data_IF_936602101063
#
_entry.id   IF_936602101063
#
_cell.length_a   1.000
_cell.length_b   1.000
_cell.length_c   1.000
_cell.angle_alpha   90.00
_cell.angle_beta   90.00
_cell.angle_gamma   90.00
#
_symmetry.space_group_name_H-M   'P 1'
#
loop_
_entity.id
_entity.type
_entity.pdbx_description
1 polymer ?
#
# COMPACT_ATOMS: atom_id res chain seq x y z
N UNK A 1 6.10 14.44 -1.78
CA UNK A 1 5.18 15.62 -1.79
C UNK A 1 5.53 16.10 -3.31
N UNK A 2 7.08 15.99 -3.81
CA UNK A 2 7.34 16.67 -5.04
C UNK A 2 6.64 16.23 -5.83
N UNK A 3 6.71 14.91 -6.07
CA UNK A 3 5.98 13.98 -7.32
C UNK A 3 4.83 14.89 -7.84
N UNK A 4 3.95 14.82 -6.44
CA UNK A 4 2.77 15.84 -6.88
C UNK A 4 2.59 16.94 -7.22
N UNK A 5 3.53 17.57 -6.74
CA UNK A 5 3.83 19.17 -6.88
C UNK A 5 3.86 19.04 -8.76
N UNK A 6 4.98 18.29 -9.26
CA UNK A 6 5.65 18.34 -10.23
C UNK A 6 4.33 17.95 -11.59
N UNK A 7 3.56 17.12 -11.26
CA UNK A 7 2.22 16.22 -12.10
C UNK A 7 1.25 17.33 -12.08
N UNK A 8 0.85 17.78 -10.90
CA UNK A 8 -0.31 18.97 -10.76
C UNK A 8 -0.16 20.12 -10.56
N UNK A 9 0.83 20.85 -9.88
CA UNK A 9 1.22 22.18 -9.41
C UNK A 9 1.04 22.10 -8.08
N UNK A 10 0.35 21.53 -7.17
CA UNK A 10 -0.20 20.98 -5.99
C UNK A 10 0.52 20.21 -5.23
N UNK A 11 0.78 20.64 -3.96
CA UNK A 11 1.87 19.30 -2.73
C UNK A 11 0.01 18.29 -2.40
N UNK A 12 -0.72 18.53 -2.65
CA UNK A 12 -1.85 18.19 -1.83
C UNK A 12 -3.04 17.73 -2.61
N UNK A 13 -3.85 18.88 -3.01
CA UNK A 13 -4.74 19.34 -3.33
C UNK A 13 -4.47 18.90 -5.04
N UNK A 14 -4.80 18.07 -5.64
CA UNK A 14 -4.03 18.44 -6.85
C UNK A 14 -4.99 18.33 -8.26
N UNK A 15 -6.25 17.69 -8.04
CA UNK A 15 -7.50 17.85 -9.10
C UNK A 15 -7.25 17.48 -10.17
N UNK A 16 -6.49 16.29 -10.16
CA UNK A 16 -5.45 15.39 -11.22
C UNK A 16 -6.06 14.49 -12.06
N UNK A 17 -6.60 13.54 -11.04
CA UNK A 17 -8.04 12.91 -12.19
C UNK A 17 -9.15 13.33 -12.25
N UNK A 18 -9.83 12.69 -12.98
CA UNK A 18 -11.03 13.69 -13.77
C UNK A 18 -11.86 12.87 -14.18
N UNK A 19 -13.19 12.87 -14.63
CA UNK A 19 -14.11 11.79 -15.38
C UNK A 19 -13.46 12.47 -17.03
N UNK A 20 -13.12 10.91 -17.22
CA UNK A 20 -12.82 10.65 -18.81
C UNK A 20 -11.27 11.18 -18.30
N UNK A 21 -10.62 10.95 -17.38
CA UNK A 21 -9.35 10.42 -17.35
C UNK A 21 -8.38 11.18 -16.49
N UNK A 22 -6.90 11.61 -17.37
CA UNK A 22 -6.25 12.90 -16.14
C UNK A 22 -6.23 14.09 -16.59
N UNK A 23 -6.20 14.62 -16.00
CA UNK A 23 -5.55 16.36 -16.28
C UNK A 23 -4.76 16.71 -17.66
N UNK A 24 -3.56 16.26 -17.29
CA UNK A 24 -1.98 16.85 -18.10
C UNK A 24 -1.24 15.11 -18.08
N UNK A 25 -0.45 15.11 -19.18
CA UNK A 25 0.38 14.20 -19.27
C UNK A 25 1.77 14.63 -17.92
N UNK A 26 2.42 13.25 -17.97
CA UNK A 26 3.37 13.63 -16.83
C UNK A 26 4.72 14.71 -17.70
N UNK A 27 5.12 15.04 -16.79
CA UNK A 27 6.32 16.16 -17.20
C UNK A 27 7.55 15.26 -17.13
N UNK A 28 8.54 15.53 -18.62
CA UNK A 28 9.56 15.24 -18.87
C UNK A 28 10.32 14.14 -17.62
N UNK A 29 10.73 13.37 -17.76
CA UNK A 29 11.87 13.08 -16.60
C UNK A 29 11.52 12.69 -15.24
N UNK A 30 9.78 12.76 -14.88
CA UNK A 30 9.66 12.38 -13.65
C UNK A 30 9.25 10.87 -13.34
N UNK A 31 9.18 9.83 -14.61
CA UNK A 31 9.41 8.36 -14.30
C UNK A 31 10.46 8.29 -13.90
N UNK A 32 11.49 8.79 -14.22
CA UNK A 32 13.04 8.29 -14.14
C UNK A 32 12.87 8.65 -12.46
N UNK A 33 12.46 9.72 -11.96
CA UNK A 33 13.11 10.15 -10.79
C UNK A 33 11.81 9.53 -9.85
N UNK A 34 11.00 8.97 -10.53
CA UNK A 34 10.13 8.14 -9.04
C UNK A 34 10.80 6.58 -9.40
N UNK A 35 11.11 6.11 -10.38
CA UNK A 35 11.90 5.13 -10.30
C UNK A 35 13.29 5.00 -9.75
N UNK A 36 14.31 6.02 -9.52
CA UNK A 36 15.31 6.42 -8.47
C UNK A 36 14.36 5.98 -7.00
N UNK A 37 13.54 6.91 -6.49
CA UNK A 37 12.75 6.92 -5.27
C UNK A 37 12.27 5.43 -5.38
N UNK A 38 11.65 4.92 -6.15
CA UNK A 38 11.06 3.38 -5.71
C UNK A 38 12.74 2.24 -5.43
N UNK A 39 13.97 2.53 -5.77
CA UNK A 39 14.82 1.63 -5.49
C UNK A 39 15.61 2.34 -4.62
N UNK A 40 15.53 3.56 -3.96
CA UNK A 40 15.61 3.71 -2.49
C UNK A 40 14.85 3.35 -1.48
N UNK A 41 13.52 3.42 -1.59
CA UNK A 41 12.76 3.35 -0.54
C UNK A 41 12.55 1.75 -0.05
N UNK A 42 12.70 0.69 -0.54
CA UNK A 42 12.89 -0.54 0.46
C UNK A 42 13.91 -0.29 1.21
N UNK A 43 14.76 0.26 1.32
CA UNK A 43 15.84 0.48 2.85
C UNK A 43 15.49 1.14 3.60
N UNK A 44 13.95 2.24 3.29
CA UNK A 44 13.68 3.02 4.40
C UNK A 44 12.70 1.91 4.93
N UNK A 45 11.69 1.04 4.68
CA UNK A 45 11.06 0.03 4.86
C UNK A 45 12.05 -0.89 6.15
N UNK A 46 13.44 -0.96 5.15
CA UNK A 46 13.85 -2.50 6.09
C UNK A 46 14.23 -1.15 7.64
N UNK A 47 14.75 0.16 7.53
CA UNK A 47 15.28 0.75 8.69
C UNK A 47 14.00 0.24 9.63
N UNK A 48 12.93 0.91 9.25
CA UNK A 48 11.66 0.98 10.00
C UNK A 48 11.43 -0.50 10.36
N UNK A 49 11.82 -1.43 9.68
CA UNK A 49 11.18 -2.58 10.33
C UNK A 49 12.46 -3.30 11.46
N UNK A 50 13.56 -2.99 11.48
CA UNK A 50 14.62 -3.19 12.36
C UNK A 50 14.22 -2.40 13.61
N UNK A 51 13.64 -0.84 13.35
CA UNK A 51 13.58 -0.52 14.51
C UNK A 51 12.19 -0.62 15.38
N UNK A 52 11.42 -1.57 14.79
CA UNK A 52 10.08 -1.23 15.10
C UNK A 52 9.39 -3.30 15.03
N UNK A 53 9.93 -4.05 13.76
CA UNK A 53 9.48 -5.23 14.20
C UNK A 53 9.89 -6.43 15.02
N UNK A 54 11.16 -5.90 15.19
CA UNK A 54 11.36 -7.38 16.66
C UNK A 54 11.61 -6.26 18.24
N UNK A 55 11.21 -4.93 17.98
CA UNK A 55 11.25 -4.29 19.13
C UNK A 55 10.52 -4.87 19.96
N UNK A 56 10.79 -5.14 21.43
CA UNK A 56 10.26 -5.72 22.85
C UNK A 56 9.25 -4.96 23.31
N UNK A 57 9.29 -3.26 23.09
CA UNK A 57 7.65 -2.62 23.64
C UNK A 57 7.46 -2.64 23.08
N UNK A 58 7.25 -2.23 21.51
CA UNK A 58 6.32 -2.38 20.56
C UNK A 58 5.85 -3.47 20.36
N UNK A 59 6.42 -4.85 19.85
CA UNK A 59 5.21 -6.14 20.57
C UNK A 59 4.30 -6.14 21.36
N UNK A 60 5.10 -5.85 22.78
CA UNK A 60 3.88 -5.97 23.91
C UNK A 60 2.87 -4.61 24.07
N UNK A 61 3.39 -3.59 22.84
CA UNK A 61 2.15 -2.57 22.70
C UNK A 61 1.05 -3.06 21.74
N UNK A 62 1.09 -4.22 20.99
CA UNK A 62 0.61 -4.38 19.49
C UNK A 62 0.02 -5.90 19.69
N UNK A 63 0.86 -6.85 20.44
CA UNK A 63 0.62 -8.35 20.10
C UNK A 63 -0.20 -8.45 21.02
N UNK A 64 -1.67 -9.16 20.56
CA UNK A 64 -3.13 -9.49 21.22
C UNK A 64 -3.73 -8.03 21.71
N UNK A 65 -3.42 -6.89 21.25
CA UNK A 65 -4.04 -5.95 21.26
C UNK A 65 -5.31 -5.66 19.83
N UNK A 66 -6.44 -5.52 20.32
CA UNK A 66 -7.10 -5.49 19.64
C UNK A 66 -7.44 -6.03 18.24
N UNK A 67 -7.96 -7.39 19.24
CA UNK A 67 -7.72 -8.41 18.34
C UNK A 67 -9.47 -8.41 17.72
N UNK A 68 -9.42 -8.43 16.52
CA UNK A 68 -10.33 -8.36 15.56
C UNK A 68 -10.98 -10.07 15.15
N UNK A 69 -12.20 -10.95 15.33
CA UNK A 69 -12.25 -12.14 14.55
C UNK A 69 -13.14 -11.84 13.29
N UNK A 70 -12.58 -12.90 12.11
CA UNK A 70 -13.38 -12.74 11.12
C UNK A 70 -14.66 -12.52 10.71
N UNK A 71 -15.40 -13.08 11.94
CA UNK A 71 -17.04 -12.90 12.13
C UNK A 71 -17.08 -11.33 12.13
N UNK A 72 -16.57 -10.67 13.27
CA UNK A 72 -16.92 -9.38 13.68
C UNK A 72 -16.48 -8.48 12.73
N UNK A 73 -15.55 -8.67 12.08
CA UNK A 73 -14.97 -8.18 10.94
C UNK A 73 -16.09 -7.75 9.92
N UNK A 74 -16.56 -8.82 9.70
CA UNK A 74 -17.87 -9.10 8.63
C UNK A 74 -19.07 -8.48 9.35
N UNK A 75 -19.47 -8.67 10.25
CA UNK A 75 -20.51 -8.08 10.80
C UNK A 75 -20.54 -6.84 10.80
N UNK A 76 -19.62 -6.25 11.23
CA UNK A 76 -19.42 -4.68 11.73
C UNK A 76 -18.59 -4.05 10.56
N UNK A 77 -18.56 -4.97 9.01
CA UNK A 77 -18.76 -4.06 7.68
C UNK A 77 -17.25 -3.85 7.61
N UNK A 78 -15.81 -4.35 8.54
CA UNK A 78 -15.09 -3.39 8.50
C UNK A 78 -14.32 -3.90 6.92
N UNK A 79 -13.21 -3.24 6.30
CA UNK A 79 -12.29 -3.06 5.03
C UNK A 79 -11.52 -2.95 5.20
N UNK A 80 -10.66 -3.53 3.78
CA UNK A 80 -8.75 -3.48 3.77
C UNK A 80 -8.48 -3.88 5.06
N UNK A 81 -7.42 -3.45 5.60
CA UNK A 81 -6.13 -4.15 6.48
C UNK A 81 -7.12 -4.89 7.61
N UNK A 82 -8.28 -3.95 8.04
CA UNK A 82 -8.74 -4.68 9.01
C UNK A 82 -9.17 -6.17 8.57
N UNK A 83 -9.97 -6.22 7.68
CA UNK A 83 -10.21 -7.74 7.18
C UNK A 83 -9.20 -8.69 7.17
N UNK A 84 -8.35 -7.99 6.25
CA UNK A 84 -6.78 -8.91 5.74
C UNK A 84 -6.19 -9.37 7.22
N UNK A 85 -5.98 -8.13 8.52
CA UNK A 85 -5.57 -8.65 9.58
C UNK A 85 -6.54 -9.69 10.07
N UNK A 86 -7.81 -9.59 10.38
CA UNK A 86 -8.62 -10.72 11.01
C UNK A 86 -8.34 -12.09 10.02
N UNK A 87 -7.34 -12.08 8.96
CA UNK A 87 -7.06 -13.44 7.91
C UNK A 87 -8.54 -13.69 7.03
N UNK A 88 -9.34 -12.37 6.57
CA UNK A 88 -9.86 -12.80 5.36
C UNK A 88 -8.92 -12.02 4.27
N UNK A 89 -9.08 -13.16 3.62
CA UNK A 89 -8.48 -12.82 2.01
C UNK A 89 -8.81 -11.91 0.98
N UNK A 90 -9.52 -10.67 1.31
CA UNK A 90 -10.27 -9.77 0.05
C UNK A 90 -9.52 -8.59 -0.07
N UNK A 91 -8.99 -8.08 -0.84
CA UNK A 91 -9.04 -6.95 -1.88
C UNK A 91 -9.62 -6.85 -3.05
N UNK A 92 -10.04 -5.42 -2.89
CA UNK A 92 -10.67 -5.03 -4.52
C UNK A 92 -10.08 -5.00 -5.48
N UNK A 93 -8.74 -4.54 -5.56
CA UNK A 93 -7.94 -4.99 -7.03
C UNK A 93 -7.58 -6.61 -7.32
N UNK A 94 -8.07 -7.30 -6.67
CA UNK A 94 -8.05 -8.72 -6.94
C UNK A 94 -9.21 -9.46 -7.29
N UNK A 95 -10.15 -9.14 -6.34
CA UNK A 95 -11.79 -9.56 -6.33
C UNK A 95 -12.45 -8.84 -7.33
N UNK A 96 -12.35 -7.42 -7.65
CA UNK A 96 -13.39 -6.76 -8.64
C UNK A 96 -12.42 -5.85 -9.56
N UNK A 97 -11.21 -6.30 -9.85
CA UNK A 97 -10.14 -5.27 -10.59
C UNK A 97 -10.69 -4.00 -11.20
N UNK A 98 -9.98 -2.76 -11.65
CA UNK A 98 -10.40 -1.66 -11.97
C UNK A 98 -9.00 -0.99 -12.45
N UNK A 99 -9.19 -0.24 -13.13
CA UNK A 99 -8.18 0.32 -13.70
C UNK A 99 -7.21 -0.79 -14.77
N UNK A 100 -6.10 -0.69 -14.41
CA UNK A 100 -5.11 -1.70 -15.20
C UNK A 100 -4.48 -2.82 -13.94
N UNK A 101 -4.98 -3.21 -12.51
CA UNK A 101 -4.58 -3.86 -12.02
C UNK A 101 -4.79 -5.28 -12.23
N UNK A 102 -5.60 -5.40 -13.52
CA UNK A 102 -5.63 -7.07 -13.53
C UNK A 102 -4.18 -7.24 -13.99
N UNK A 103 -3.52 -6.84 -14.76
CA UNK A 103 -2.20 -6.67 -15.52
C UNK A 103 -0.92 -6.60 -14.56
N UNK A 104 -1.56 -6.29 -13.22
CA UNK A 104 -0.01 -6.64 -12.37
C UNK A 104 0.21 -7.83 -11.48
N UNK A 105 0.84 -8.21 -11.17
CA UNK A 105 1.22 -9.42 -10.25
C UNK A 105 1.32 -9.15 -8.99
N UNK A 106 0.65 -8.85 -7.83
CA UNK A 106 0.52 -8.57 -6.77
C UNK A 106 0.69 -9.91 -5.54
N UNK A 107 1.16 -9.69 -4.38
CA UNK A 107 0.69 -10.37 -3.57
C UNK A 107 -0.25 -10.09 -2.49
N UNK A 108 -1.34 -10.27 -1.91
CA UNK A 108 -1.80 -9.46 -0.69
C UNK A 108 -1.66 -10.47 0.02
N UNK A 109 -0.88 -9.42 1.73
CA UNK A 109 -0.65 -9.86 3.15
C UNK A 109 -2.45 -10.01 3.76
N UNK A 110 -1.89 -11.37 4.55
CA UNK A 110 -3.28 -12.19 5.67
C UNK A 110 -2.35 -12.19 6.38
N UNK A 111 -2.91 -11.35 7.72
CA UNK A 111 -2.58 -11.84 8.82
C UNK A 111 -3.42 -13.08 9.86
N UNK A 112 -3.31 -13.56 11.26
CA UNK A 112 -3.48 -14.41 11.44
C UNK A 112 -4.59 -14.47 12.56
N UNK A 113 -4.19 -13.67 13.61
CA UNK A 113 -4.38 -13.34 15.18
C UNK A 113 -5.38 -12.42 14.65
N UNK A 114 -5.71 -10.83 13.89
CA UNK A 114 -6.43 -9.94 14.19
C UNK A 114 -6.50 -9.12 14.84
N UNK A 115 -4.99 -9.00 15.31
CA UNK A 115 -4.29 -7.94 16.22
C UNK A 115 -3.76 -6.72 15.42
N UNK A 116 -3.57 -5.64 16.56
CA UNK A 116 -2.47 -4.52 15.84
C UNK A 116 -1.29 -4.94 14.90
N UNK A 117 -0.55 -5.99 15.80
CA UNK A 117 0.22 -6.21 15.27
C UNK A 117 0.47 -6.67 13.71
N UNK A 118 -0.32 -8.17 13.37
CA UNK A 118 -0.54 -8.35 11.96
C UNK A 118 -1.32 -7.02 11.33
N UNK A 119 -1.98 -6.18 11.60
CA UNK A 119 -2.37 -5.25 10.60
C UNK A 119 -1.52 -4.13 10.92
N UNK A 120 0.06 -3.72 11.51
CA UNK A 120 1.26 -3.22 10.93
C UNK A 120 1.91 -4.34 10.23
N UNK A 121 2.27 -5.41 10.11
CA UNK A 121 2.85 -6.15 9.24
C UNK A 121 2.04 -5.88 7.86
N UNK A 122 0.68 -6.43 7.55
CA UNK A 122 0.20 -6.20 6.47
C UNK A 122 0.63 -4.87 5.77
N UNK A 123 0.63 -3.52 6.45
CA UNK A 123 1.08 -2.05 6.08
C UNK A 123 2.35 -2.50 5.38
N UNK A 124 3.48 -2.66 6.60
CA UNK A 124 4.65 -3.03 6.13
C UNK A 124 4.93 -4.38 4.48
N UNK A 125 4.29 -5.12 4.51
CA UNK A 125 4.00 -5.78 2.93
C UNK A 125 3.36 -5.17 1.90
N UNK A 126 2.27 -4.20 2.27
CA UNK A 126 1.54 -3.85 1.09
C UNK A 126 2.13 -2.29 0.69
N UNK A 127 3.32 -2.03 1.60
CA UNK A 127 4.28 -1.19 0.68
C UNK A 127 5.75 -1.40 -0.44
N UNK A 128 6.19 -2.29 0.11
CA UNK A 128 6.80 -2.95 -0.44
C UNK A 128 6.51 -4.07 -2.04
N UNK A 129 4.79 -4.26 -2.00
CA UNK A 129 4.44 -4.94 -3.48
C UNK A 129 3.53 -3.49 -3.92
N UNK A 130 3.38 -2.37 -3.41
CA UNK A 130 3.38 -1.02 -3.82
C UNK A 130 4.24 -0.59 -4.98
N UNK A 131 5.45 -0.94 -4.28
CA UNK A 131 6.70 -0.28 -5.10
C UNK A 131 6.99 -1.25 -6.07
N UNK A 132 6.57 -2.62 -5.94
CA UNK A 132 6.58 -3.71 -7.00
C UNK A 132 5.91 -3.64 -8.35
N UNK A 133 4.81 -2.98 -8.03
CA UNK A 133 3.56 -2.13 -8.76
C UNK A 133 4.08 -1.07 -9.81
N UNK A 134 4.61 -0.17 -8.87
CA UNK A 134 5.29 1.01 -9.25
C UNK A 134 6.23 0.89 -10.72
N UNK A 135 6.99 0.04 -10.02
CA UNK A 135 8.24 -0.16 -10.86
C UNK A 135 7.75 -0.84 -12.05
N UNK A 136 6.58 -2.23 -12.09
CA UNK A 136 6.18 -2.49 -13.25
C UNK A 136 5.34 -1.52 -14.35
N UNK A 137 4.40 -0.93 -13.54
CA UNK A 137 3.76 0.54 -14.14
C UNK A 137 4.69 1.04 -15.09
N UNK A 138 5.89 1.91 -14.58
CA UNK A 138 7.02 2.30 -15.27
C UNK A 138 7.31 1.94 -16.71
N UNK A 139 7.87 0.41 -16.39
CA UNK A 139 8.18 -0.43 -17.56
C UNK A 139 7.37 -0.64 -18.59
N UNK A 140 6.03 -0.75 -18.26
CA UNK A 140 4.91 -1.43 -19.44
C UNK A 140 4.18 0.22 -19.88
N UNK A 141 4.93 1.80 -19.40
CA UNK A 141 4.29 2.94 -19.81
C UNK A 141 4.01 2.25 -21.35
N UNK A 142 3.17 2.85 -22.29
CA UNK A 142 2.81 2.80 -23.23
C UNK A 142 3.19 3.83 -24.23
#
# INVERSE_FOLDING_TARGET
MTFYKRVSGSRLHANYFRPGGVHKDLPRGLSDDILSFCDSFPKVIDDLETLLTDNRIFKQRNVDIGIVSKQEALEHSFSGVMLRGSGVPWDLRKSQPYECYQEFNFKIPIGKNGDCYDRYLCRMEEMRESVKIIKECIKRMP
#
